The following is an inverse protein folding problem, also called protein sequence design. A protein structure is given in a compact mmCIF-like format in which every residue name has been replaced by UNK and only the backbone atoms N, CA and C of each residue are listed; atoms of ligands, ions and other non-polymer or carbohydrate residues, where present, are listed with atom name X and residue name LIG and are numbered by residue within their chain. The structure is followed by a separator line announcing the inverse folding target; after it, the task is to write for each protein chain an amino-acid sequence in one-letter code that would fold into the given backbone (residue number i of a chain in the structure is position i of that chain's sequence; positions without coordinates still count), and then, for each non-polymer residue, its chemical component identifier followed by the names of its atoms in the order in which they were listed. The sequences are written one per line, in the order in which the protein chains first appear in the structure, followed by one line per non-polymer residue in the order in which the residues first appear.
data_IF_653492381943
#
_entry.id   IF_653492381943
#
_cell.length_a   1.000
_cell.length_b   1.000
_cell.length_c   1.000
_cell.angle_alpha   90.00
_cell.angle_beta   90.00
_cell.angle_gamma   90.00
#
_symmetry.space_group_name_H-M   'P 1'
#
loop_
_entity.id
_entity.type
_entity.pdbx_description
1 polymer ?
#
# COMPACT_ATOMS: atom_id res chain seq x y z
N UNK A 1 -1.37 -114.26 21.84
CA UNK A 1 -0.64 -113.05 22.78
C UNK A 1 0.04 -112.07 22.29
N UNK A 2 0.04 -111.36 21.46
CA UNK A 2 0.91 -110.38 21.16
C UNK A 2 0.15 -109.18 20.50
N UNK A 3 -0.05 -108.33 21.61
CA UNK A 3 -0.32 -106.83 20.96
C UNK A 3 -0.55 -105.93 22.64
N UNK A 4 0.23 -105.55 23.08
CA UNK A 4 -0.15 -104.45 23.98
C UNK A 4 1.53 -103.05 24.05
N UNK A 5 2.27 -102.90 22.81
CA UNK A 5 3.07 -102.33 23.02
C UNK A 5 2.77 -101.32 22.24
N UNK A 6 1.71 -100.66 21.14
CA UNK A 6 1.52 -99.84 20.79
C UNK A 6 0.63 -98.79 21.63
N UNK A 7 0.17 -98.66 22.36
CA UNK A 7 -0.11 -97.52 23.65
C UNK A 7 0.61 -96.94 24.46
N UNK A 8 2.36 -97.36 24.39
CA UNK A 8 2.74 -96.50 25.36
C UNK A 8 3.80 -95.31 24.51
N UNK A 9 3.76 -95.92 23.07
CA UNK A 9 4.82 -95.48 22.62
C UNK A 9 3.94 -93.97 22.00
N UNK A 10 2.39 -93.87 21.50
CA UNK A 10 1.85 -92.58 21.80
C UNK A 10 2.19 -91.97 22.83
N UNK A 11 1.71 -92.28 23.56
CA UNK A 11 1.46 -91.03 25.02
C UNK A 11 2.72 -90.33 24.94
N UNK A 12 4.31 -91.17 24.88
CA UNK A 12 5.76 -90.10 24.87
C UNK A 12 5.55 -89.01 23.97
N UNK A 13 5.24 -89.31 22.70
CA UNK A 13 5.00 -88.18 21.44
C UNK A 13 3.89 -87.03 21.62
N UNK A 14 2.92 -87.87 22.06
CA UNK A 14 2.00 -86.57 22.31
C UNK A 14 2.16 -85.87 23.40
N UNK A 15 2.93 -85.79 24.74
CA UNK A 15 3.36 -85.46 25.40
C UNK A 15 4.50 -84.11 25.10
N UNK A 16 5.42 -84.80 24.39
CA UNK A 16 6.72 -83.46 23.40
C UNK A 16 5.93 -82.89 22.76
N UNK A 17 4.89 -83.02 21.93
CA UNK A 17 3.54 -82.27 21.51
C UNK A 17 3.06 -81.06 22.04
N UNK A 18 2.43 -81.59 22.55
CA UNK A 18 2.04 -80.09 23.42
C UNK A 18 2.97 -79.08 24.45
N UNK A 19 3.75 -79.76 24.79
CA UNK A 19 4.78 -79.42 25.06
C UNK A 19 5.25 -78.04 24.73
N UNK A 20 5.69 -78.36 22.98
CA UNK A 20 6.09 -77.76 22.12
C UNK A 20 5.25 -76.61 21.73
N UNK A 21 4.01 -76.83 21.52
CA UNK A 21 3.26 -75.90 21.26
C UNK A 21 2.57 -75.01 22.31
N UNK A 22 3.00 -75.31 23.38
CA UNK A 22 2.73 -74.53 24.16
C UNK A 22 4.00 -73.60 24.72
N UNK A 23 5.59 -73.67 24.02
CA UNK A 23 6.26 -73.04 24.53
C UNK A 23 6.59 -71.83 22.69
N UNK A 24 5.50 -72.75 22.03
CA UNK A 24 5.28 -71.42 20.97
C UNK A 24 4.52 -70.49 20.82
N UNK A 25 3.59 -71.09 21.95
CA UNK A 25 2.30 -70.01 22.14
C UNK A 25 2.68 -69.17 22.84
N UNK A 26 3.56 -69.35 24.19
CA UNK A 26 4.65 -68.62 24.81
C UNK A 26 5.38 -67.60 23.93
N UNK A 27 6.35 -67.90 23.23
CA UNK A 27 6.68 -67.18 22.13
C UNK A 27 6.07 -66.28 21.47
N UNK A 28 4.55 -66.42 20.68
CA UNK A 28 3.79 -65.24 20.02
C UNK A 28 3.39 -64.40 21.81
N UNK A 29 2.87 -64.97 22.44
CA UNK A 29 2.61 -63.84 23.58
C UNK A 29 3.70 -63.41 24.29
N UNK A 30 5.09 -63.52 23.66
CA UNK A 30 6.36 -62.50 24.61
C UNK A 30 6.76 -61.48 23.40
N UNK A 31 6.45 -61.97 21.95
CA UNK A 31 6.84 -60.96 21.23
C UNK A 31 5.36 -59.96 20.98
N UNK A 32 4.23 -60.37 21.13
CA UNK A 32 3.24 -59.71 21.34
C UNK A 32 3.22 -58.19 22.55
N UNK A 33 3.59 -58.88 23.44
CA UNK A 33 4.20 -58.37 24.55
C UNK A 33 5.31 -57.01 23.97
N UNK A 34 6.22 -57.64 23.67
CA UNK A 34 7.21 -56.89 23.17
C UNK A 34 6.92 -55.71 22.28
N UNK A 35 6.08 -56.15 21.22
CA UNK A 35 5.26 -54.86 20.04
C UNK A 35 4.40 -54.43 20.73
N UNK A 36 3.69 -54.53 22.41
CA UNK A 36 2.88 -53.64 22.99
C UNK A 36 3.59 -52.82 23.76
N UNK A 37 5.24 -53.18 23.73
CA UNK A 37 6.07 -52.10 24.35
C UNK A 37 6.56 -51.04 24.04
N UNK A 38 6.76 -51.76 22.83
CA UNK A 38 7.11 -50.44 21.27
C UNK A 38 6.30 -49.38 20.74
N UNK A 39 4.96 -50.50 20.90
CA UNK A 39 3.80 -48.98 20.38
C UNK A 39 3.89 -47.99 21.78
N UNK A 40 3.97 -48.63 22.89
CA UNK A 40 3.79 -47.61 23.81
C UNK A 40 5.39 -46.53 24.08
N UNK A 41 6.24 -47.11 23.61
CA UNK A 41 7.14 -46.76 23.46
C UNK A 41 7.22 -45.36 22.22
N UNK A 42 6.82 -45.61 21.22
CA UNK A 42 6.08 -45.02 19.99
C UNK A 42 5.55 -43.85 20.88
N UNK A 43 3.99 -44.24 21.13
CA UNK A 43 3.34 -43.45 22.28
C UNK A 43 3.66 -42.39 22.61
N UNK A 44 4.72 -42.72 23.93
CA UNK A 44 5.73 -41.44 24.60
C UNK A 44 6.37 -40.74 23.74
N UNK A 45 7.19 -41.23 22.93
CA UNK A 45 7.59 -40.22 21.87
C UNK A 45 6.86 -39.24 21.02
N UNK A 46 5.72 -39.58 20.32
CA UNK A 46 4.15 -38.75 20.05
C UNK A 46 4.15 -37.84 21.27
N UNK A 47 3.57 -37.52 22.38
CA UNK A 47 2.87 -37.66 23.76
C UNK A 47 4.36 -36.12 23.92
N UNK A 48 5.35 -36.79 23.91
CA UNK A 48 6.86 -35.42 23.68
C UNK A 48 6.20 -34.48 22.96
N UNK A 49 6.97 -35.24 21.19
CA UNK A 49 6.98 -34.06 20.70
C UNK A 49 5.47 -32.81 20.37
N UNK A 50 4.05 -33.53 21.09
CA UNK A 50 2.92 -33.10 20.64
C UNK A 50 3.00 -31.96 21.33
N UNK A 51 3.41 -32.36 22.99
CA UNK A 51 3.10 -31.45 24.11
C UNK A 51 4.03 -30.34 24.41
N UNK A 52 5.30 -30.75 23.99
CA UNK A 52 6.29 -29.33 23.34
C UNK A 52 5.85 -28.28 22.19
N UNK A 53 4.81 -28.97 21.51
CA UNK A 53 4.21 -27.89 19.76
C UNK A 53 3.20 -27.20 20.74
N UNK A 54 2.22 -27.83 21.32
CA UNK A 54 1.11 -27.33 22.05
C UNK A 54 1.53 -25.71 23.25
N UNK A 55 2.32 -26.69 24.23
CA UNK A 55 2.76 -25.22 25.14
C UNK A 55 3.31 -24.21 24.53
N UNK A 56 4.19 -24.74 23.76
CA UNK A 56 4.55 -23.21 22.72
C UNK A 56 3.93 -22.15 22.08
N UNK A 57 2.78 -22.91 21.61
CA UNK A 57 1.71 -22.37 20.58
C UNK A 57 1.11 -21.37 21.83
N UNK A 58 0.77 -21.97 22.82
CA UNK A 58 -0.41 -21.35 23.95
C UNK A 58 0.60 -20.40 24.37
N UNK A 59 2.15 -20.27 24.58
CA UNK A 59 2.42 -19.39 25.19
C UNK A 59 2.87 -18.29 24.25
N UNK A 60 3.38 -18.64 23.30
CA UNK A 60 3.07 -17.22 21.95
C UNK A 60 2.00 -16.30 22.03
N UNK A 61 0.88 -17.50 21.99
CA UNK A 61 -0.49 -16.12 21.88
C UNK A 61 -0.78 -15.67 23.16
N UNK A 62 -0.20 -16.24 23.96
CA UNK A 62 -0.64 -15.12 25.30
C UNK A 62 0.14 -14.03 25.53
N UNK A 63 1.93 -14.25 24.86
CA UNK A 63 2.41 -12.98 24.86
C UNK A 63 2.18 -12.39 24.06
N UNK A 64 1.11 -12.17 22.84
CA UNK A 64 0.83 -11.74 21.77
C UNK A 64 -0.45 -11.16 22.48
N UNK A 65 -1.43 -11.77 23.33
CA UNK A 65 -2.45 -10.98 23.97
C UNK A 65 -2.09 -10.07 25.14
N UNK A 66 -0.97 -10.60 25.75
CA UNK A 66 -0.24 -9.54 26.88
C UNK A 66 -0.01 -8.18 26.39
N UNK A 67 1.01 -8.56 25.01
CA UNK A 67 1.23 -7.03 24.26
C UNK A 67 -0.07 -6.10 23.37
N UNK A 68 -0.70 -6.67 22.94
CA UNK A 68 -2.06 -6.09 22.81
C UNK A 68 -2.31 -5.73 23.34
N UNK A 69 -2.72 -5.89 24.80
CA UNK A 69 -3.70 -5.10 25.87
C UNK A 69 -2.80 -4.24 26.29
N UNK A 70 -1.25 -4.01 26.31
CA UNK A 70 -0.81 -3.35 26.68
C UNK A 70 -0.32 -1.95 26.13
N UNK A 71 -0.32 -2.39 24.75
CA UNK A 71 -0.30 -1.47 23.36
C UNK A 71 -1.44 -0.93 22.77
N UNK A 72 -2.56 -1.43 23.61
CA UNK A 72 -4.02 0.06 23.84
C UNK A 72 -3.89 0.94 24.29
N UNK A 73 -3.21 0.52 25.60
CA UNK A 73 -3.25 1.26 26.94
C UNK A 73 -2.51 2.50 26.29
N UNK A 74 -1.09 2.48 25.49
CA UNK A 74 -0.37 3.13 25.24
C UNK A 74 -0.82 4.05 23.80
N UNK A 75 -1.94 3.30 23.45
CA UNK A 75 -2.24 4.11 22.02
C UNK A 75 -3.57 4.88 22.26
N UNK A 76 -3.99 4.93 22.98
CA UNK A 76 -5.16 5.45 23.64
C UNK A 76 -4.85 6.84 24.39
N UNK A 77 -3.34 6.90 24.73
CA UNK A 77 -2.39 8.42 25.63
C UNK A 77 -1.88 8.62 23.98
N UNK A 78 -1.61 8.13 23.04
CA UNK A 78 -0.88 8.96 21.96
C UNK A 78 -1.27 10.44 22.00
N UNK A 79 -0.45 11.62 21.96
CA UNK A 79 -0.23 12.57 21.67
C UNK A 79 -0.99 13.11 20.41
N UNK A 80 -1.91 13.80 20.40
CA UNK A 80 -2.26 14.27 18.97
C UNK A 80 -2.02 15.61 18.69
N UNK A 81 -0.85 16.13 17.98
CA UNK A 81 -0.45 17.66 17.64
C UNK A 81 -0.99 17.52 16.31
N UNK A 82 -1.76 18.99 16.44
CA UNK A 82 -2.31 19.83 15.60
C UNK A 82 -1.55 20.18 14.50
N UNK A 83 -1.79 20.13 13.02
CA UNK A 83 -0.64 21.26 11.98
C UNK A 83 -0.77 22.51 12.40
N UNK A 84 -1.16 23.01 13.30
CA UNK A 84 -1.35 24.55 13.80
C UNK A 84 -0.72 24.79 15.30
N UNK A 85 0.07 23.98 15.35
CA UNK A 85 0.80 23.52 17.23
C UNK A 85 1.92 24.32 16.81
N UNK A 86 2.16 23.99 15.63
CA UNK A 86 4.07 24.77 15.31
C UNK A 86 3.62 25.90 14.45
N UNK A 87 2.71 26.31 14.26
CA UNK A 87 2.51 27.70 13.08
C UNK A 87 3.39 28.89 13.48
N UNK A 88 4.02 29.51 13.23
CA UNK A 88 4.20 30.75 13.14
C UNK A 88 3.48 31.62 13.14
N UNK A 89 3.23 32.84 14.13
CA UNK A 89 2.37 33.82 13.53
C UNK A 89 3.11 34.46 11.91
N UNK A 90 2.56 34.95 10.61
CA UNK A 90 2.94 35.75 10.10
C UNK A 90 3.98 36.75 10.43
N UNK A 91 4.89 37.13 9.25
CA UNK A 91 6.47 38.07 9.41
C UNK A 91 6.08 38.98 10.71
N UNK A 92 7.30 39.12 11.72
CA UNK A 92 7.68 40.38 12.61
C UNK A 92 6.76 41.39 12.13
N UNK A 93 5.72 42.55 12.70
CA UNK A 93 5.81 43.83 12.15
C UNK A 93 6.94 44.66 12.04
N UNK A 94 7.30 45.22 10.64
CA UNK A 94 8.39 46.41 10.72
C UNK A 94 8.34 47.52 11.37
N UNK A 95 9.50 48.00 12.15
CA UNK A 95 9.56 48.87 12.94
C UNK A 95 9.84 50.46 12.01
N UNK A 96 8.41 50.92 12.69
CA UNK A 96 8.43 52.46 12.01
C UNK A 96 9.16 53.08 12.12
N UNK A 97 10.72 53.11 12.34
CA UNK A 97 12.28 53.78 12.08
C UNK A 97 12.62 52.83 10.93
N UNK A 98 12.62 51.83 10.56
CA UNK A 98 13.10 51.25 9.53
C UNK A 98 12.98 51.39 8.46
N UNK A 99 11.73 51.99 7.78
CA UNK A 99 11.11 52.69 7.02
C UNK A 99 11.10 53.61 6.05
N UNK A 100 12.33 54.67 7.37
CA UNK A 100 12.36 56.35 6.54
C UNK A 100 12.20 57.27 8.05
N UNK A 101 13.42 57.58 8.70
CA UNK A 101 13.68 58.26 9.84
C UNK A 101 13.26 59.73 9.33
N UNK A 102 11.72 59.87 10.45
CA UNK A 102 11.08 61.38 10.26
C UNK A 102 11.74 62.78 10.98
N UNK A 103 12.34 62.03 11.09
CA UNK A 103 13.65 63.01 12.26
C UNK A 103 14.18 63.32 11.55
N UNK A 104 14.78 63.56 10.51
CA UNK A 104 15.63 63.81 9.30
C UNK A 104 14.50 64.71 8.51
N UNK A 105 13.42 64.79 8.62
CA UNK A 105 12.75 65.72 7.26
C UNK A 105 12.04 66.54 8.31
N UNK A 106 11.82 66.15 9.35
CA UNK A 106 11.29 67.05 10.80
C UNK A 106 12.65 67.94 10.98
N UNK A 107 13.91 67.47 11.01
CA UNK A 107 15.14 68.63 10.96
C UNK A 107 15.25 69.46 9.92
N UNK A 108 15.31 68.86 8.67
CA UNK A 108 15.13 70.32 7.46
C UNK A 108 14.03 70.71 7.24
N UNK A 109 12.57 70.29 8.23
CA UNK A 109 11.74 71.31 7.67
C UNK A 109 12.35 72.82 8.98
N UNK A 110 12.66 72.31 10.56
CA UNK A 110 13.24 73.17 11.62
C UNK A 110 14.67 73.74 11.14
N UNK A 111 15.44 73.38 9.77
CA UNK A 111 16.48 73.87 10.05
C UNK A 111 16.00 75.30 8.32
N UNK A 112 15.04 74.75 7.55
CA UNK A 112 14.20 75.26 6.65
C UNK A 112 13.88 76.46 7.28
N UNK A 113 12.90 76.61 8.32
CA UNK A 113 11.95 77.26 8.58
C UNK A 113 12.97 78.07 9.85
N UNK A 114 13.85 78.31 10.21
CA UNK A 114 15.11 78.89 10.93
C UNK A 114 15.73 79.57 9.63
N UNK A 115 16.25 79.39 8.97
CA UNK A 115 16.02 80.04 7.80
C UNK A 115 15.98 80.99 7.16
N UNK A 116 14.14 80.43 6.82
CA UNK A 116 12.66 81.68 6.59
C UNK A 116 12.75 82.58 7.26
N UNK A 117 12.80 82.36 8.85
CA UNK A 117 12.35 83.71 9.46
C UNK A 117 13.56 84.62 9.71
N UNK A 118 14.54 83.80 9.63
CA UNK A 118 16.19 85.12 9.68
C UNK A 118 16.41 85.62 8.43
N UNK A 119 15.65 85.38 6.90
CA UNK A 119 15.29 85.70 5.93
C UNK A 119 14.46 87.24 6.07
N UNK A 120 13.24 86.79 6.34
CA UNK A 120 12.24 87.29 7.06
C UNK A 120 12.51 88.83 7.80
N UNK A 121 13.70 88.51 8.83
CA UNK A 121 14.03 89.20 10.03
C UNK A 121 15.11 90.28 9.09
N UNK A 122 16.18 89.79 8.47
CA UNK A 122 16.77 90.32 7.43
C UNK A 122 16.53 91.66 6.21
N UNK A 123 15.40 90.89 5.96
CA UNK A 123 14.52 91.81 4.69
C UNK A 123 13.71 92.67 5.75
N UNK A 124 12.89 92.57 6.56
CA UNK A 124 12.53 93.54 7.57
C UNK A 124 13.51 94.80 8.27
N UNK A 125 14.88 94.24 8.51
CA UNK A 125 15.76 95.25 8.67
C UNK A 125 15.93 96.17 7.31
N UNK A 126 16.31 95.46 6.09
CA UNK A 126 16.39 96.60 4.64
C UNK A 126 14.87 97.24 4.44
N UNK A 127 13.81 96.82 4.89
CA UNK A 127 12.49 97.69 4.71
C UNK A 127 13.13 98.62 5.62
N UNK A 128 13.42 98.88 7.24
CA UNK A 128 13.24 99.76 8.15
C UNK A 128 14.38 100.98 7.47
N UNK A 129 15.60 100.11 6.77
CA UNK A 129 16.41 100.82 6.12
C UNK A 129 16.20 101.73 4.56
N UNK A 130 15.41 101.40 3.88
CA UNK A 130 14.61 101.79 2.81
C UNK A 130 13.60 102.82 3.15
N UNK A 131 13.93 103.72 1.95
CA UNK A 131 13.31 104.55 1.43
C UNK A 131 11.52 104.55 1.74
N UNK A 132 10.99 105.62 2.15
CA UNK A 132 9.40 105.45 2.69
C UNK A 132 8.53 105.66 1.30
N UNK A 133 8.68 104.99 0.37
CA UNK A 133 7.81 105.44 -0.82
C UNK A 133 7.10 103.75 -0.87
N UNK A 134 8.00 102.78 -0.63
CA UNK A 134 7.68 101.58 -1.15
C UNK A 134 6.33 100.77 0.34
N UNK A 135 6.41 101.10 1.39
CA UNK A 135 5.92 100.58 2.47
C UNK A 135 4.55 99.43 2.18
N UNK A 136 4.04 100.24 1.93
CA UNK A 136 2.43 99.58 1.49
C UNK A 136 2.58 98.46 0.59
N UNK A 137 2.89 98.45 -0.64
CA UNK A 137 3.11 97.49 -1.41
C UNK A 137 3.76 95.72 -1.06
N UNK A 138 5.08 96.34 -0.33
CA UNK A 138 6.37 95.75 0.72
C UNK A 138 4.90 94.74 1.47
N UNK A 139 4.33 95.35 2.37
CA UNK A 139 3.78 95.24 3.63
C UNK A 139 2.40 93.54 3.32
N UNK A 140 2.13 94.12 1.89
CA UNK A 140 0.84 92.99 1.20
C UNK A 140 1.43 91.64 0.73
N UNK A 141 2.69 91.77 0.37
CA UNK A 141 3.58 90.91 -0.13
C UNK A 141 3.94 89.94 0.82
N UNK A 142 4.45 90.62 1.73
CA UNK A 142 5.15 89.87 3.52
C UNK A 142 3.92 89.44 3.87
N UNK A 143 2.68 89.85 4.33
CA UNK A 143 1.78 88.89 4.70
C UNK A 143 1.53 87.76 4.10
N UNK A 144 1.24 87.43 2.89
CA UNK A 144 1.52 86.58 1.51
C UNK A 144 2.51 85.59 1.96
N UNK A 145 3.17 86.33 2.12
CA UNK A 145 4.98 85.42 1.91
C UNK A 145 4.76 84.97 3.63
N UNK A 146 4.74 85.80 4.05
CA UNK A 146 4.51 85.33 5.88
C UNK A 146 3.72 84.18 6.00
N UNK A 147 2.38 84.38 5.77
CA UNK A 147 1.50 83.26 5.59
C UNK A 147 1.44 81.71 5.18
N UNK A 148 2.26 81.94 4.08
CA UNK A 148 3.03 80.78 2.88
C UNK A 148 3.54 80.16 3.50
N UNK A 149 4.85 80.71 4.53
CA UNK A 149 5.74 80.26 5.04
C UNK A 149 5.24 79.69 6.30
N UNK A 150 4.50 80.18 7.02
CA UNK A 150 3.92 79.97 8.13
C UNK A 150 3.06 78.57 7.59
N UNK A 151 2.33 78.64 7.02
CA UNK A 151 1.67 77.07 6.39
C UNK A 151 2.98 76.17 5.93
N UNK A 152 3.80 76.32 5.68
CA UNK A 152 4.83 75.34 5.41
C UNK A 152 5.67 75.16 6.07
N UNK A 153 6.01 75.69 7.55
CA UNK A 153 6.58 76.19 8.39
C UNK A 153 5.97 75.42 9.60
N UNK A 154 5.00 75.35 9.89
CA UNK A 154 4.07 75.01 11.41
C UNK A 154 2.97 74.07 10.91
N UNK A 155 1.87 73.65 9.72
CA UNK A 155 1.63 73.07 9.28
C UNK A 155 1.44 71.68 8.98
N UNK A 156 3.20 71.75 8.04
CA UNK A 156 3.47 70.50 7.36
C UNK A 156 4.33 69.49 8.61
N UNK A 157 5.48 70.10 9.35
CA UNK A 157 5.49 68.97 10.42
C UNK A 157 4.88 68.90 11.41
N UNK A 158 3.59 69.52 11.81
CA UNK A 158 2.55 69.16 12.64
C UNK A 158 1.97 68.07 12.09
N UNK A 159 1.58 68.14 10.87
CA UNK A 159 0.63 67.05 10.18
C UNK A 159 1.86 65.78 10.08
N UNK A 160 2.80 65.86 10.07
CA UNK A 160 3.82 64.61 9.83
C UNK A 160 4.31 64.02 10.92
N UNK A 161 4.62 64.93 12.05
CA UNK A 161 3.95 64.35 13.54
C UNK A 161 2.86 63.28 14.05
N UNK A 162 1.50 64.39 13.82
CA UNK A 162 0.70 63.29 14.06
C UNK A 162 0.14 62.44 13.12
N UNK A 163 0.68 61.75 11.75
CA UNK A 163 1.03 60.95 11.15
C UNK A 163 1.87 59.52 11.38
N UNK A 164 2.88 60.37 11.94
CA UNK A 164 3.58 59.28 12.86
C UNK A 164 3.61 58.87 14.30
N UNK A 165 3.12 60.00 14.66
CA UNK A 165 2.42 59.10 16.15
C UNK A 165 1.39 57.86 15.85
N UNK A 166 0.60 58.39 14.67
CA UNK A 166 -0.45 56.93 14.41
C UNK A 166 -0.09 55.89 14.13
N UNK A 167 1.42 56.10 13.14
CA UNK A 167 2.02 54.95 12.45
C UNK A 167 2.39 54.35 13.61
N UNK A 168 3.33 54.53 15.06
CA UNK A 168 3.40 54.06 15.93
C UNK A 168 2.77 53.78 16.93
N UNK A 169 1.72 54.33 17.15
CA UNK A 169 0.74 53.76 17.94
C UNK A 169 0.33 51.58 16.99
N UNK A 170 -0.35 52.19 15.64
CA UNK A 170 -0.89 51.12 14.70
C UNK A 170 0.33 50.13 15.37
N UNK A 171 1.64 50.79 15.09
CA UNK A 171 2.75 49.29 15.02
C UNK A 171 3.10 49.11 16.52
N UNK A 172 2.74 49.29 17.48
CA UNK A 172 2.90 48.81 18.74
C UNK A 172 1.58 48.04 19.21
N UNK A 173 0.66 48.23 18.99
CA UNK A 173 -0.70 47.64 19.11
C UNK A 173 -0.62 45.98 17.90
N UNK A 174 0.09 46.21 17.04
CA UNK A 174 0.22 45.19 15.99
C UNK A 174 1.70 44.23 16.88
N UNK A 175 2.78 45.16 17.11
CA UNK A 175 3.63 44.13 17.79
C UNK A 175 3.21 43.77 19.36
N UNK A 176 2.30 44.09 20.21
CA UNK A 176 2.08 43.86 20.82
C UNK A 176 0.81 42.55 20.97
N UNK A 177 0.08 42.04 19.57
CA UNK A 177 -0.45 41.05 19.74
C UNK A 177 0.00 40.44 18.97
N UNK A 178 1.56 40.16 17.90
CA UNK A 178 2.06 39.41 17.63
C UNK A 178 2.76 38.94 18.70
N UNK A 179 3.34 39.22 19.66
CA UNK A 179 4.40 39.16 21.27
C UNK A 179 3.37 37.98 21.65
N UNK A 180 2.13 38.40 22.00
CA UNK A 180 1.64 37.29 22.68
C UNK A 180 0.92 36.32 21.69
N UNK A 181 0.62 36.30 20.43
CA UNK A 181 0.41 34.71 19.60
C UNK A 181 1.75 34.39 19.69
N UNK A 182 3.01 35.01 19.97
CA UNK A 182 4.55 34.24 19.92
C UNK A 182 4.10 33.42 21.58
N UNK A 183 3.96 34.55 22.28
CA UNK A 183 3.77 33.47 23.84
C UNK A 183 2.97 32.39 24.08
N UNK A 184 1.87 32.41 23.69
CA UNK A 184 0.85 31.36 23.46
C UNK A 184 1.28 30.13 22.25
N UNK A 185 2.04 30.09 21.33
CA UNK A 185 2.74 29.28 20.71
C UNK A 185 4.05 28.47 21.62
N UNK A 186 4.66 29.13 22.22
CA UNK A 186 5.73 28.93 23.28
C UNK A 186 4.83 27.55 24.32
N UNK A 187 3.72 28.77 24.46
CA UNK A 187 3.26 27.67 25.52
C UNK A 187 2.39 26.01 25.23
N UNK A 188 1.74 26.40 24.19
CA UNK A 188 1.42 25.24 23.44
C UNK A 188 2.48 24.30 23.62
N UNK A 189 3.78 24.79 22.54
CA UNK A 189 4.77 24.04 22.44
C UNK A 189 5.29 23.19 23.84
N UNK A 190 5.39 23.90 24.60
CA UNK A 190 5.83 23.81 26.09
C UNK A 190 4.93 22.44 26.18
N UNK A 191 3.44 22.80 26.76
CA UNK A 191 2.69 21.48 26.90
C UNK A 191 2.62 20.07 25.83
N UNK A 192 2.77 20.11 24.36
CA UNK A 192 3.14 19.71 23.74
C UNK A 192 4.30 18.39 23.91
N UNK A 193 5.63 18.97 24.55
CA UNK A 193 6.45 18.70 24.59
C UNK A 193 6.37 17.55 26.24
N UNK A 194 5.42 18.13 27.14
CA UNK A 194 5.52 17.75 28.17
C UNK A 194 4.52 16.45 28.17
N UNK A 195 3.69 16.12 27.12
CA UNK A 195 2.72 15.12 26.84
C UNK A 195 3.30 14.24 25.87
N UNK A 196 4.53 14.75 25.32
CA UNK A 196 5.39 13.84 24.52
C UNK A 196 6.43 12.93 25.15
N UNK A 197 6.88 13.68 26.42
CA UNK A 197 7.86 12.84 27.66
C UNK A 197 6.92 11.80 28.29
N UNK A 198 5.45 12.26 28.98
CA UNK A 198 5.09 11.28 29.78
C UNK A 198 4.62 9.99 28.84
N UNK A 199 4.15 10.25 27.35
CA UNK A 199 3.92 9.35 26.49
C UNK A 199 5.31 8.40 25.99
N UNK A 200 6.30 9.05 26.20
CA UNK A 200 7.63 8.12 26.71
C UNK A 200 7.76 7.90 27.26
N UNK A 201 7.30 8.05 28.44
CA UNK A 201 7.46 7.44 29.92
C UNK A 201 6.89 6.18 29.86
N UNK A 202 5.52 6.37 29.36
CA UNK A 202 4.35 5.34 29.16
C UNK A 202 4.78 4.26 28.55
N UNK A 203 5.23 4.42 26.94
CA UNK A 203 5.63 3.63 26.11
C UNK A 203 7.10 2.77 26.62
N UNK A 204 7.85 3.55 27.98
CA UNK A 204 9.00 2.18 28.15
C UNK A 204 8.77 2.01 29.15
N UNK A 205 7.64 2.19 30.18
CA UNK A 205 7.06 1.49 30.85
C UNK A 205 6.38 -0.04 30.88
N UNK A 206 5.52 0.27 29.70
CA UNK A 206 5.20 -1.31 28.46
C UNK A 206 6.15 -1.95 28.45
N UNK A 207 7.33 -1.07 27.61
CA UNK A 207 7.82 -2.48 27.14
C UNK A 207 8.98 -3.29 28.02
N UNK A 208 9.27 -2.32 28.77
CA UNK A 208 9.78 -3.17 30.63
C UNK A 208 8.64 -4.13 30.80
N UNK A 209 7.89 -4.05 31.35
CA UNK A 209 6.63 -4.56 31.71
C UNK A 209 6.60 -5.98 30.77
N UNK A 210 6.54 -5.87 29.31
CA UNK A 210 6.21 -7.14 28.49
C UNK A 210 7.53 -7.67 28.94
N UNK A 211 9.06 -6.51 28.77
CA UNK A 211 10.12 -7.63 28.64
C UNK A 211 10.11 -8.69 29.67
N UNK A 212 9.66 -7.99 31.10
CA UNK A 212 9.59 -9.16 32.37
C UNK A 212 8.52 -10.20 32.26
N UNK A 213 7.29 -10.22 31.72
CA UNK A 213 6.40 -10.57 31.87
C UNK A 213 7.07 -12.01 30.41
N UNK A 214 7.54 -11.60 29.14
CA UNK A 214 8.29 -13.06 28.44
C UNK A 214 9.15 -13.84 28.98
N UNK A 215 10.33 -12.84 30.01
CA UNK A 215 11.25 -13.78 30.47
C UNK A 215 10.17 -14.69 31.53
N UNK A 216 9.82 -13.65 32.66
CA UNK A 216 8.35 -15.16 33.41
C UNK A 216 7.75 -16.17 32.76
N UNK A 217 7.08 -15.87 32.02
CA UNK A 217 6.33 -16.86 31.35
C UNK A 217 7.20 -17.75 30.49
N UNK A 218 8.19 -17.43 29.84
CA UNK A 218 9.17 -18.73 29.17
C UNK A 218 10.05 -19.05 30.07
N UNK A 219 10.50 -18.92 31.41
CA UNK A 219 11.30 -19.56 32.37
C UNK A 219 10.31 -20.78 32.86
N UNK A 220 8.78 -20.44 33.31
CA UNK A 220 7.57 -21.19 34.10
C UNK A 220 7.86 -22.64 32.60
N UNK A 221 7.60 -21.82 31.58
CA UNK A 221 7.32 -23.27 30.44
C UNK A 221 9.05 -24.22 29.94
N UNK A 222 9.96 -23.36 30.38
CA UNK A 222 11.05 -24.21 30.81
C UNK A 222 11.03 -24.76 31.70
N UNK A 223 11.08 -24.66 33.37
CA UNK A 223 10.80 -25.28 33.90
C UNK A 223 9.25 -26.51 34.43
N UNK A 224 8.42 -26.22 33.54
CA UNK A 224 7.10 -27.29 33.18
C UNK A 224 7.66 -28.27 32.13
N UNK A 225 8.24 -28.41 31.21
CA UNK A 225 8.65 -28.65 30.21
C UNK A 225 9.30 -29.92 30.85
N UNK A 226 10.56 -28.91 31.44
CA UNK A 226 11.90 -29.84 31.86
C UNK A 226 10.86 -31.11 32.96
N UNK A 227 10.39 -30.80 33.69
CA UNK A 227 9.47 -31.84 34.41
C UNK A 227 8.20 -32.73 33.72
N UNK A 228 7.55 -32.29 32.86
CA UNK A 228 6.89 -32.98 31.79
C UNK A 228 8.00 -34.12 31.14
N UNK A 229 9.17 -33.73 30.88
CA UNK A 229 10.60 -34.61 30.40
C UNK A 229 10.93 -35.78 30.82
N UNK A 230 11.24 -35.17 32.22
CA UNK A 230 11.47 -35.94 33.11
C UNK A 230 10.56 -37.41 33.63
N UNK A 231 9.11 -36.92 34.12
CA UNK A 231 8.16 -37.81 33.63
C UNK A 231 7.94 -38.83 32.22
N UNK A 232 8.26 -38.07 31.23
CA UNK A 232 8.53 -39.11 30.43
C UNK A 232 9.34 -40.09 30.52
N UNK A 233 10.81 -39.41 30.78
CA UNK A 233 12.18 -40.37 30.87
C UNK A 233 11.78 -41.37 31.89
N UNK A 234 11.23 -41.20 32.67
CA UNK A 234 10.29 -42.42 33.87
C UNK A 234 9.74 -43.53 33.31
N UNK A 235 8.62 -42.85 32.88
CA UNK A 235 7.95 -44.18 31.97
C UNK A 235 8.64 -44.65 30.62
N UNK A 236 9.84 -43.75 29.86
CA UNK A 236 10.64 -44.74 28.45
C UNK A 236 11.30 -45.53 29.93
N UNK A 237 12.16 -45.92 30.95
CA UNK A 237 13.10 -46.14 31.29
C UNK A 237 12.57 -47.42 31.94
N UNK A 238 11.04 -47.51 32.50
CA UNK A 238 10.36 -48.51 32.99
C UNK A 238 9.83 -49.67 31.83
N UNK A 239 9.74 -48.93 30.47
CA UNK A 239 9.30 -49.32 29.52
C UNK A 239 10.11 -50.28 28.90
N UNK A 240 11.60 -49.66 28.93
CA UNK A 240 12.67 -50.50 28.60
C UNK A 240 13.50 -51.73 29.42
N UNK A 241 13.20 -51.23 30.89
CA UNK A 241 13.78 -52.38 31.43
C UNK A 241 12.30 -53.54 31.64
N UNK A 242 11.46 -53.23 31.14
CA UNK A 242 10.06 -54.32 30.83
C UNK A 242 10.69 -55.44 29.51
N UNK A 243 11.18 -54.50 28.37
CA UNK A 243 11.44 -55.23 27.23
C UNK A 243 12.79 -55.43 27.42
N UNK A 244 13.26 -55.13 27.73
CA UNK A 244 15.15 -56.15 28.36
C UNK A 244 14.84 -57.21 28.84
N UNK A 245 14.05 -57.53 29.86
CA UNK A 245 13.18 -58.48 30.40
C UNK A 245 12.29 -59.62 29.66
N UNK A 246 11.91 -58.88 28.66
CA UNK A 246 11.13 -59.95 27.91
C UNK A 246 12.24 -60.62 26.96
N UNK A 247 13.10 -59.91 26.37
CA UNK A 247 14.09 -60.21 25.40
C UNK A 247 15.04 -61.11 26.11
N UNK A 248 15.19 -61.01 27.06
CA UNK A 248 15.87 -62.09 27.83
C UNK A 248 15.11 -63.47 27.79
N UNK A 249 13.70 -63.73 28.10
CA UNK A 249 12.84 -64.70 28.12
C UNK A 249 12.86 -64.90 26.52
N UNK A 250 12.97 -64.60 25.58
CA UNK A 250 12.89 -64.40 24.22
C UNK A 250 14.18 -65.39 23.34
N UNK A 251 15.35 -64.82 24.51
CA UNK A 251 16.95 -65.06 24.31
C UNK A 251 16.83 -66.75 25.01
N UNK A 252 16.11 -67.18 25.60
CA UNK A 252 16.06 -68.49 26.37
C UNK A 252 15.11 -69.34 25.97
N UNK A 253 14.78 -69.00 24.70
CA UNK A 253 13.82 -69.70 23.97
C UNK A 253 14.91 -70.53 23.05
N UNK A 254 14.40 -72.28 23.02
CA UNK A 254 15.50 -73.18 22.02
C UNK A 254 14.57 -73.96 21.07
N UNK A 255 13.76 -73.85 21.14
CA UNK A 255 12.63 -74.85 20.39
C UNK A 255 12.11 -74.33 19.32
N UNK A 256 12.56 -73.14 19.03
CA UNK A 256 12.72 -72.98 17.61
C UNK A 256 14.01 -71.52 17.34
N UNK A 257 14.98 -71.93 16.18
CA UNK A 257 15.44 -70.42 16.43
C UNK A 257 14.62 -69.36 15.85
N UNK A 258 15.49 -68.35 16.53
CA UNK A 258 15.00 -66.95 16.64
C UNK A 258 14.81 -66.69 15.21
N UNK A 259 14.87 -66.73 13.92
CA UNK A 259 14.53 -66.44 12.73
C UNK A 259 12.81 -66.45 12.59
N UNK A 260 12.40 -67.62 13.23
CA UNK A 260 11.44 -68.00 13.45
C UNK A 260 10.39 -67.58 14.19
N UNK A 261 10.59 -66.68 15.12
CA UNK A 261 9.58 -66.36 16.42
C UNK A 261 8.57 -65.72 15.32
N UNK A 262 8.69 -64.39 14.86
CA UNK A 262 7.41 -64.20 14.17
C UNK A 262 6.64 -64.99 14.14
N UNK A 263 6.55 -66.30 13.33
CA UNK A 263 5.80 -67.28 12.95
C UNK A 263 5.46 -68.14 14.08
N UNK A 264 6.28 -68.23 15.09
CA UNK A 264 5.99 -69.34 16.70
C UNK A 264 4.04 -69.49 16.31
N UNK A 265 3.31 -68.34 16.32
CA UNK A 265 1.74 -68.63 16.69
C UNK A 265 1.25 -69.29 15.66
N UNK A 266 1.82 -69.26 14.50
CA UNK A 266 1.06 -69.70 13.22
C UNK A 266 1.65 -71.56 13.03
N UNK A 267 2.89 -71.81 13.43
CA UNK A 267 3.54 -72.95 13.94
C UNK A 267 3.09 -73.77 14.81
N UNK A 268 2.41 -72.98 15.88
CA UNK A 268 1.63 -73.70 16.90
C UNK A 268 0.33 -74.09 16.47
N UNK A 269 -0.37 -73.03 16.01
CA UNK A 269 -1.52 -73.42 14.85
C UNK A 269 -1.81 -74.45 14.31
N UNK A 270 -0.79 -74.56 13.21
CA UNK A 270 -0.55 -75.62 12.37
C UNK A 270 -0.47 -77.39 13.19
N UNK A 271 0.47 -76.85 14.38
CA UNK A 271 0.65 -78.41 15.63
C UNK A 271 -0.28 -78.27 15.95
N UNK A 272 -1.24 -77.43 16.76
CA UNK A 272 -2.56 -77.59 17.20
C UNK A 272 -3.97 -78.46 16.63
N UNK A 273 -3.97 -77.48 14.99
CA UNK A 273 -5.08 -78.27 14.26
C UNK A 273 -4.72 -79.34 14.11
N UNK A 274 -3.69 -80.35 13.60
CA UNK A 274 -3.31 -81.59 12.69
C UNK A 274 -2.79 -80.88 11.75
N UNK A 275 -2.87 -80.05 11.06
CA UNK A 275 -2.72 -79.95 10.31
C UNK A 275 -1.14 -79.92 9.30
N UNK A 276 -0.26 -80.30 10.62
CA UNK A 276 1.14 -80.80 10.52
C UNK A 276 1.28 -81.81 11.41
N UNK A 277 2.14 -82.84 10.96
CA UNK A 277 2.09 -84.11 12.24
C UNK A 277 3.56 -84.18 13.13
N UNK A 278 4.44 -82.93 12.45
CA UNK A 278 5.72 -82.68 13.21
C UNK A 278 6.19 -80.98 13.21
N UNK A 279 7.06 -80.85 13.89
CA UNK A 279 7.46 -79.75 14.19
C UNK A 279 8.48 -79.27 12.75
N UNK A 280 8.94 -79.74 11.99
CA UNK A 280 9.32 -79.84 10.97
C UNK A 280 8.67 -79.42 9.39
N UNK A 281 7.24 -79.97 9.61
CA UNK A 281 6.02 -80.10 8.65
C UNK A 281 5.83 -78.52 8.96
N UNK A 282 5.39 -78.39 10.39
CA UNK A 282 4.21 -76.96 10.72
C UNK A 282 5.67 -75.53 10.09
N UNK A 283 6.88 -76.00 10.36
CA UNK A 283 7.67 -74.55 10.31
C UNK A 283 8.03 -74.54 8.33
N UNK A 284 7.59 -75.93 7.44
CA UNK A 284 7.89 -75.83 6.22
C UNK A 284 6.58 -75.26 5.81
N UNK A 285 5.32 -75.53 6.56
CA UNK A 285 4.08 -75.30 6.17
C UNK A 285 3.54 -73.91 6.52
N UNK A 286 4.31 -73.10 7.66
CA UNK A 286 3.99 -71.77 8.29
C UNK A 286 5.00 -70.96 6.66
N UNK A 287 6.32 -71.41 6.57
CA UNK A 287 7.27 -70.12 5.90
C UNK A 287 6.12 -70.13 4.26
N UNK A 288 5.74 -71.50 4.05
CA UNK A 288 4.55 -71.76 2.59
C UNK A 288 3.44 -71.00 2.80
N UNK A 289 2.94 -70.84 3.46
CA UNK A 289 2.01 -69.66 3.78
C UNK A 289 2.42 -68.63 3.78
N UNK A 290 3.23 -67.87 4.81
CA UNK A 290 3.61 -66.98 4.94
C UNK A 290 4.02 -66.07 3.35
N UNK A 291 4.60 -67.06 2.41
CA UNK A 291 5.20 -66.45 1.13
C UNK A 291 4.20 -66.36 0.49
N UNK A 292 3.29 -67.10 0.22
CA UNK A 292 2.16 -67.00 -0.55
C UNK A 292 0.79 -66.09 0.08
N UNK A 293 0.87 -65.87 1.01
CA UNK A 293 -0.01 -64.49 1.84
C UNK A 293 0.92 -63.07 1.49
N UNK A 294 2.31 -62.91 1.33
CA UNK A 294 3.28 -61.73 0.92
C UNK A 294 2.83 -61.78 -0.66
N UNK A 295 2.68 -62.86 -1.19
CA UNK A 295 2.48 -62.98 -2.76
C UNK A 295 1.24 -62.20 -3.29
N UNK A 296 0.38 -62.89 -2.06
CA UNK A 296 -0.85 -62.05 -2.48
C UNK A 296 -1.48 -60.26 -2.14
N UNK A 297 -0.51 -60.25 -1.13
CA UNK A 297 -0.41 -58.94 -0.39
C UNK A 297 -0.17 -58.37 -1.37
N UNK A 298 1.25 -58.19 -2.07
CA UNK A 298 2.19 -57.76 -3.23
C UNK A 298 1.15 -57.68 -4.72
N UNK A 299 0.95 -58.58 -4.63
CA UNK A 299 -1.02 -58.68 -5.73
C UNK A 299 -1.91 -57.09 -5.73
N UNK A 300 -2.79 -57.22 -4.46
CA UNK A 300 -3.31 -56.67 -3.85
C UNK A 300 -2.90 -55.29 -4.38
N UNK A 301 -1.30 -54.85 -3.56
CA UNK A 301 -0.90 -53.45 -3.30
C UNK A 301 -1.21 -52.64 -5.09
N UNK A 302 -0.17 -53.77 -6.08
CA UNK A 302 -0.12 -53.20 -7.35
C UNK A 302 -1.16 -53.53 -7.73
N UNK A 303 -2.46 -53.96 -7.60
CA UNK A 303 -3.56 -54.06 -8.28
C UNK A 303 -4.39 -52.52 -7.54
N UNK A 304 -4.31 -52.26 -6.59
CA UNK A 304 -4.55 -50.58 -5.77
C UNK A 304 -3.79 -49.72 -6.75
N UNK A 305 -2.00 -49.86 -6.40
CA UNK A 305 -1.91 -48.65 -7.25
C UNK A 305 -1.83 -48.27 -8.47
N UNK A 306 -2.36 -49.05 -9.78
CA UNK A 306 -2.58 -49.28 -10.66
C UNK A 306 -4.48 -48.80 -10.77
N UNK A 307 -5.05 -48.65 -9.90
CA UNK A 307 -6.51 -48.62 -9.33
C UNK A 307 -6.30 -46.89 -9.49
N UNK A 308 -5.02 -46.78 -8.66
CA UNK A 308 -5.08 -45.09 -8.17
C UNK A 308 -4.41 -44.34 -9.43
N UNK A 309 -3.36 -44.55 -10.01
CA UNK A 309 -2.87 -44.08 -11.33
C UNK A 309 -4.08 -43.92 -12.18
N UNK A 310 -5.15 -45.27 -12.33
CA UNK A 310 -6.12 -44.72 -13.51
C UNK A 310 -6.98 -43.84 -12.91
N UNK A 311 -7.22 -43.78 -11.60
CA UNK A 311 -8.28 -42.79 -11.39
C UNK A 311 -7.40 -41.16 -11.42
N UNK A 312 -6.14 -41.19 -10.93
CA UNK A 312 -5.30 -39.94 -11.28
C UNK A 312 -5.63 -39.12 -12.42
N UNK A 313 -5.35 -40.62 -13.96
CA UNK A 313 -5.50 -40.24 -15.12
C UNK A 313 -6.92 -39.98 -15.80
N UNK A 314 -8.11 -40.09 -14.77
CA UNK A 314 -9.58 -40.04 -15.34
C UNK A 314 -9.75 -38.30 -14.84
N UNK A 315 -9.21 -38.07 -13.78
CA UNK A 315 -9.07 -36.72 -12.93
C UNK A 315 -8.56 -36.10 -14.01
N UNK A 316 -7.10 -36.01 -14.25
CA UNK A 316 -6.34 -35.25 -15.24
C UNK A 316 -7.15 -34.59 -16.10
N UNK A 317 -7.74 -35.49 -16.76
CA UNK A 317 -8.46 -35.89 -18.05
C UNK A 317 -9.79 -35.13 -18.06
N UNK A 318 -10.53 -34.70 -16.99
CA UNK A 318 -11.79 -34.26 -16.54
C UNK A 318 -11.36 -32.66 -16.73
N UNK A 319 -9.96 -32.41 -15.46
CA UNK A 319 -9.20 -30.98 -15.92
C UNK A 319 -9.21 -29.81 -16.84
N UNK A 320 -8.37 -31.01 -17.86
CA UNK A 320 -8.18 -30.68 -19.31
C UNK A 320 -8.82 -30.39 -20.18
N UNK A 321 -10.31 -31.07 -19.92
CA UNK A 321 -11.42 -30.52 -20.95
C UNK A 321 -12.15 -29.60 -20.29
N UNK A 322 -12.26 -29.95 -18.87
CA UNK A 322 -12.80 -28.35 -18.48
C UNK A 322 -12.27 -26.95 -18.86
N UNK A 323 -10.55 -26.96 -18.97
CA UNK A 323 -9.47 -26.10 -19.13
C UNK A 323 -9.83 -25.96 -20.81
N UNK A 324 -9.55 -26.59 -21.64
CA UNK A 324 -9.98 -26.63 -22.57
C UNK A 324 -11.86 -25.85 -23.07
N UNK A 325 -12.68 -25.85 -22.68
CA UNK A 325 -13.92 -25.48 -22.65
C UNK A 325 -13.98 -24.45 -22.36
N UNK A 326 -13.51 -23.43 -21.47
CA UNK A 326 -13.16 -22.28 -21.20
C UNK A 326 -12.60 -21.63 -21.58
N UNK A 327 -10.98 -22.41 -22.21
CA UNK A 327 -10.34 -21.31 -23.48
C UNK A 327 -11.24 -21.23 -24.94
N UNK A 328 -11.74 -21.78 -24.86
CA UNK A 328 -13.13 -22.04 -26.04
C UNK A 328 -14.08 -21.04 -26.01
N UNK A 329 -14.34 -20.94 -24.68
CA UNK A 329 -15.72 -19.83 -24.41
C UNK A 329 -15.01 -18.29 -24.76
N UNK A 330 -13.57 -18.58 -24.09
CA UNK A 330 -12.97 -17.43 -23.89
C UNK A 330 -13.04 -16.29 -25.09
N UNK A 331 -12.19 -17.72 -25.90
CA UNK A 331 -12.04 -17.25 -27.52
C UNK A 331 -13.05 -16.77 -28.33
N UNK A 332 -14.21 -17.57 -27.96
CA UNK A 332 -15.77 -17.34 -28.70
C UNK A 332 -15.56 -15.52 -28.02
N UNK A 333 -15.87 -15.25 -26.82
CA UNK A 333 -16.19 -14.05 -26.37
C UNK A 333 -15.00 -13.06 -27.34
N UNK A 334 -13.58 -12.96 -27.22
CA UNK A 334 -12.98 -12.23 -27.25
C UNK A 334 -13.39 -12.30 -28.99
N UNK A 335 -13.37 -12.90 -30.16
CA UNK A 335 -13.84 -12.71 -31.19
C UNK A 335 -15.30 -12.14 -31.22
N UNK A 336 -15.97 -12.33 -30.09
CA UNK A 336 -17.30 -11.34 -30.26
C UNK A 336 -17.50 -10.05 -30.18
N UNK A 337 -16.09 -9.98 -29.13
CA UNK A 337 -15.96 -8.40 -28.71
C UNK A 337 -14.85 -7.49 -29.96
N UNK A 338 -14.09 -7.99 -30.42
CA UNK A 338 -13.54 -7.50 -31.39
C UNK A 338 -14.68 -7.13 -33.06
N UNK A 339 -15.26 -8.00 -32.94
CA UNK A 339 -16.91 -8.39 -33.88
C UNK A 339 -17.63 -6.80 -33.53
N UNK A 340 -17.94 -6.86 -32.57
CA UNK A 340 -18.21 -5.09 -31.64
C UNK A 340 -17.83 -4.29 -31.89
N UNK A 341 -16.51 -3.90 -31.55
CA UNK A 341 -15.77 -2.55 -32.11
C UNK A 341 -15.19 -2.80 -33.53
N UNK A 342 -15.22 -3.57 -34.62
CA UNK A 342 -15.22 -3.38 -35.91
C UNK A 342 -16.07 -2.85 -36.39
N UNK A 343 -17.76 -2.79 -35.69
CA UNK A 343 -18.75 -2.43 -36.42
C UNK A 343 -18.76 -1.25 -36.04
N UNK A 344 -18.11 -0.98 -34.63
CA UNK A 344 -18.43 1.11 -34.59
C UNK A 344 -17.40 1.62 -35.08
N UNK A 345 -15.91 1.35 -35.45
CA UNK A 345 -14.92 1.44 -36.01
C UNK A 345 -15.52 1.62 -37.41
N UNK A 346 -16.24 0.94 -38.20
CA UNK A 346 -16.75 1.12 -39.26
C UNK A 346 -18.27 2.28 -39.60
N UNK A 347 -18.90 2.43 -38.80
CA UNK A 347 -19.60 3.31 -38.03
C UNK A 347 -19.30 4.98 -37.83
N UNK A 348 -18.38 4.62 -37.41
CA UNK A 348 -17.28 6.09 -37.18
C UNK A 348 -16.86 6.53 -38.35
N UNK A 349 -16.65 5.82 -39.42
CA UNK A 349 -15.93 6.47 -40.59
C UNK A 349 -16.40 6.26 -41.15
N UNK A 350 -17.81 6.38 -41.44
CA UNK A 350 -19.36 5.83 -42.53
C UNK A 350 -19.64 7.43 -41.95
N UNK A 351 -19.79 8.23 -40.83
CA UNK A 351 -20.16 9.22 -40.12
C UNK A 351 -18.85 10.13 -40.45
N UNK A 352 -17.85 10.10 -40.42
CA UNK A 352 -16.70 10.89 -41.08
C UNK A 352 -16.53 11.65 -42.57
N UNK A 353 -16.78 9.83 -43.29
CA UNK A 353 -17.17 10.16 -44.62
C UNK A 353 -18.45 11.11 -45.24
N UNK A 354 -19.41 11.08 -44.48
CA UNK A 354 -20.62 11.84 -44.30
C UNK A 354 -20.15 13.25 -44.40
N UNK A 355 -19.77 13.51 -42.98
CA UNK A 355 -19.47 15.35 -42.68
C UNK A 355 -18.30 15.68 -43.83
N UNK A 356 -17.40 14.42 -44.43
CA UNK A 356 -16.65 15.58 -45.18
C UNK A 356 -17.36 15.24 -46.54
N UNK A 357 -17.93 14.70 -46.92
CA UNK A 357 -18.94 14.72 -48.50
C UNK A 357 -19.95 16.34 -48.00
N UNK A 358 -20.79 16.52 -46.66
CA UNK A 358 -21.52 17.88 -46.77
C UNK A 358 -20.29 19.08 -46.36
N UNK A 359 -19.15 18.86 -46.33
CA UNK A 359 -18.18 20.19 -45.98
C UNK A 359 -17.39 20.16 -47.77
N UNK A 360 -17.54 19.17 -48.41
CA UNK A 360 -17.42 19.45 -49.92
C UNK A 360 -18.82 19.81 -50.34
N UNK A 361 -19.87 19.48 -50.37
CA UNK A 361 -21.08 20.27 -50.68
C UNK A 361 -21.23 21.44 -50.82
N UNK A 362 -20.77 22.01 -49.55
CA UNK A 362 -20.96 23.02 -48.94
C UNK A 362 -19.54 24.00 -49.61
N UNK A 363 -18.84 23.72 -49.58
CA UNK A 363 -17.48 24.15 -50.71
C UNK A 363 -17.85 24.38 -51.84
N UNK A 364 -18.46 23.58 -52.69
CA UNK A 364 -18.59 23.38 -53.85
C UNK A 364 -19.58 24.78 -53.99
N UNK A 365 -20.97 25.08 -52.92
CA UNK A 365 -22.25 25.76 -53.43
C UNK A 365 -21.27 27.07 -53.46
N UNK A 366 -20.32 27.63 -52.32
CA UNK A 366 -19.73 28.64 -51.62
C UNK A 366 -19.20 29.43 -52.94
N UNK A 367 -18.19 28.05 -53.91
CA UNK A 367 -17.52 28.57 -55.03
C UNK A 367 -17.93 29.08 -56.15
N UNK A 368 -19.55 28.38 -56.42
CA UNK A 368 -20.59 28.86 -57.43
C UNK A 368 -20.55 29.87 -56.88
N UNK A 369 -21.18 30.53 -55.43
CA UNK A 369 -22.10 31.56 -55.11
C UNK A 369 -20.39 33.04 -55.71
N UNK A 370 -19.36 32.79 -54.70
CA UNK A 370 -17.99 33.65 -55.98
C UNK A 370 -17.98 34.01 -56.74
N UNK A 371 -18.15 32.40 -57.72
CA UNK A 371 -17.77 32.84 -59.43
C UNK A 371 -19.58 33.59 -59.68
N UNK A 372 -20.40 33.31 -59.42
CA UNK A 372 -21.88 34.00 -59.56
C UNK A 372 -21.74 35.70 -59.65
N UNK A 373 -20.77 35.66 -58.06
CA UNK A 373 -20.80 37.45 -57.76
C UNK A 373 -19.60 38.11 -58.65
N UNK A 374 -18.63 37.26 -58.78
CA UNK A 374 -17.50 38.14 -59.71
C UNK A 374 -17.90 38.07 -61.39
N UNK A 375 -18.79 37.60 -61.53
CA UNK A 375 -19.59 37.39 -63.33
C UNK A 375 -20.56 38.85 -62.65
N UNK A 376 -21.27 39.14 -62.34
CA UNK A 376 -22.07 40.54 -61.92
C UNK A 376 -21.16 41.50 -61.90
N UNK A 377 -20.13 41.60 -60.66
CA UNK A 377 -18.97 42.59 -60.59
C UNK A 377 -18.89 43.14 -62.01
N UNK A 378 -18.53 42.09 -62.63
CA UNK A 378 -17.77 42.11 -64.21
C UNK A 378 -18.59 42.68 -65.14
N UNK A 379 -20.00 42.57 -64.86
CA UNK A 379 -20.97 43.00 -65.70
C UNK A 379 -21.34 44.00 -65.27
N UNK A 380 -21.37 44.97 -63.80
CA UNK A 380 -21.56 46.56 -63.85
C UNK A 380 -20.15 47.04 -63.65
N UNK A 381 -19.13 46.51 -63.73
CA UNK A 381 -17.74 47.61 -64.11
C UNK A 381 -17.89 47.42 -66.14
N UNK A 382 -18.30 46.54 -66.24
CA UNK A 382 -18.92 46.99 -68.08
C UNK A 382 -20.00 47.82 -68.09
N UNK A 383 -20.33 48.36 -67.69
CA UNK A 383 -21.19 49.12 -67.72
C UNK A 383 -21.03 50.39 -67.49
N UNK A 384 -20.51 50.66 -65.94
CA UNK A 384 -19.91 51.58 -65.77
C UNK A 384 -18.74 52.59 -66.80
N UNK A 385 -18.37 51.59 -67.60
CA UNK A 385 -17.09 51.92 -68.07
C UNK A 385 -17.68 52.40 -69.73
N UNK A 386 -18.97 51.84 -70.12
CA UNK A 386 -19.84 52.60 -71.22
C UNK A 386 -20.19 53.43 -71.09
N UNK A 387 -20.58 53.81 -69.50
CA UNK A 387 -21.80 54.80 -69.47
C UNK A 387 -20.90 56.38 -69.32
N UNK A 388 -19.51 56.02 -68.92
CA UNK A 388 -18.35 57.22 -68.69
C UNK A 388 -18.10 57.32 -70.27
N UNK A 389 -17.71 56.40 -70.87
CA UNK A 389 -17.49 56.56 -72.09
C UNK A 389 -18.44 57.74 -72.94
N UNK A 390 -20.16 56.87 -72.82
CA UNK A 390 -20.96 57.74 -73.62
C UNK A 390 -21.16 59.85 -73.07
N UNK A 391 -21.07 59.92 -71.60
CA UNK A 391 -20.65 60.88 -71.29
C UNK A 391 -19.38 61.93 -71.52
N UNK A 392 -18.16 60.93 -72.08
CA UNK A 392 -17.04 61.66 -73.02
C UNK A 392 -17.70 61.93 -74.36
N UNK A 393 -18.35 61.24 -74.64
CA UNK A 393 -19.01 61.85 -76.99
C UNK A 393 -19.57 62.31 -76.73
N UNK A 394 -20.37 62.76 -75.47
CA UNK A 394 -21.79 64.00 -75.72
C UNK A 394 -21.07 65.36 -75.33
N UNK A 395 -19.72 65.51 -74.41
CA UNK A 395 -18.74 66.71 -74.42
C UNK A 395 -18.82 67.54 -75.90
N UNK A 396 -18.72 68.47 -75.33
CA UNK A 396 -18.89 69.96 -76.83
C UNK A 396 -16.71 69.95 -76.50
N UNK A 397 -16.04 69.69 -75.99
CA UNK A 397 -14.76 69.71 -75.62
C UNK A 397 -13.83 67.58 -76.14
N UNK A 398 -14.86 66.95 -76.41
CA UNK A 398 -13.88 65.72 -76.72
C UNK A 398 -13.12 66.01 -78.15
N UNK A 399 -12.24 65.27 -77.86
CA UNK A 399 -11.49 65.12 -79.75
C UNK A 399 -12.57 64.58 -80.76
N UNK A 400 -12.25 64.76 -82.00
CA UNK A 400 -12.50 64.72 -83.59
C UNK A 400 -12.69 63.34 -83.60
N UNK A 401 -11.42 62.85 -83.36
CA UNK A 401 -11.32 61.08 -83.62
C UNK A 401 -11.84 60.59 -82.82
N UNK A 402 -12.10 60.89 -81.21
CA UNK A 402 -13.31 60.17 -80.31
C UNK A 402 -14.34 60.26 -80.84
N UNK A 403 -14.92 61.41 -81.40
CA UNK A 403 -16.70 61.43 -82.04
C UNK A 403 -16.98 60.59 -83.23
N UNK A 404 -15.94 60.32 -83.72
CA UNK A 404 -16.02 59.56 -84.98
C UNK A 404 -15.72 58.06 -84.98
N UNK A 405 -15.52 57.67 -83.56
CA UNK A 405 -15.76 56.29 -83.00
C UNK A 405 -16.79 56.25 -81.51
N UNK A 406 -17.83 56.59 -82.05
CA UNK A 406 -18.84 56.63 -81.30
C UNK A 406 -19.74 55.47 -81.10
N UNK A 407 -19.44 54.23 -81.92
CA UNK A 407 -19.96 53.12 -81.79
C UNK A 407 -18.67 52.13 -80.76
N UNK A 408 -17.96 52.56 -80.29
CA UNK A 408 -17.18 51.86 -79.50
C UNK A 408 -16.91 52.05 -78.21
N UNK A 409 -18.07 52.59 -77.71
CA UNK A 409 -17.69 52.67 -76.12
C UNK A 409 -17.62 51.49 -75.26
N UNK A 410 -17.37 50.30 -76.05
CA UNK A 410 -17.96 49.04 -75.72
C UNK A 410 -15.85 48.88 -75.50
N UNK A 411 -15.10 49.33 -75.37
CA UNK A 411 -13.93 49.60 -75.29
C UNK A 411 -13.05 50.27 -74.33
N UNK A 412 -13.72 50.79 -73.90
CA UNK A 412 -13.55 52.21 -72.68
C UNK A 412 -13.34 51.87 -71.48
N UNK A 413 -12.07 51.48 -71.11
CA UNK A 413 -10.96 51.30 -70.21
C UNK A 413 -10.73 52.56 -69.65
N UNK A 414 -11.44 52.68 -67.96
CA UNK A 414 -11.13 53.78 -67.32
C UNK A 414 -9.24 53.69 -66.56
N UNK A 415 -8.54 54.51 -66.86
CA UNK A 415 -7.33 54.32 -66.47
C UNK A 415 -7.14 54.88 -64.64
#
# INVERSE_FOLDING_TARGET
MKMKNGRKMKMSNELNRQQVIAELERTQSLLDKLGEINRKSQALVEERNEGDGVATEALVKEMKRFQKAKQKIVQEKLPHVAKTDFSFPCERPKNPEDVGDPAKDIMKGVVSSVLAVAGLAFWLILLITGSKAWGLIFLSVACMLGFGIFSLVAMIPVRNILAWEQLCGEWEEKKSLWEKKMDDVARRNEKNLESFRDFDVLYLNMVKECDAFYVESTNNLIEEREKARQEILKRFDVLKEQGDALVKELDGITVIHADLFEHAGLIATLLKTGRADTLKEAINLALEEVRKDEEERQRREEARARAEILEEQATENRLYNEAMQRAAENQARAMREHHAEMERAAREQAKAAELQAQAAAAANKLAQDQARAAQVRARSAEYEAREKCRGCVNSTKCSFAARQNSLSCGAYKPR
#
